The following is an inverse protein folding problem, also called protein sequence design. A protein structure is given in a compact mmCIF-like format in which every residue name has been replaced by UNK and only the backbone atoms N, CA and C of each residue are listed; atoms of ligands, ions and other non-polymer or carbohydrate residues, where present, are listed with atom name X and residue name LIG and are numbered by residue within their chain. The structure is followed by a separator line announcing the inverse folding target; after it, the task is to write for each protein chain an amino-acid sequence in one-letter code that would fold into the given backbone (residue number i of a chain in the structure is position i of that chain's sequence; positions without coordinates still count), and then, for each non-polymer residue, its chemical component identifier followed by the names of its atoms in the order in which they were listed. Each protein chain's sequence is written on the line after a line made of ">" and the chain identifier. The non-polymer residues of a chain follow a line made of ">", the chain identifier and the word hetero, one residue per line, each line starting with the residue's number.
data_IF_512973833764
#
_entry.id   IF_512973833764
#
_cell.length_a   1.000
_cell.length_b   1.000
_cell.length_c   1.000
_cell.angle_alpha   90.00
_cell.angle_beta   90.00
_cell.angle_gamma   90.00
#
_symmetry.space_group_name_H-M   'P 1'
#
loop_
_entity.id
_entity.type
_entity.pdbx_description
1 polymer ?
#
# COMPACT_ATOMS: atom_id res chain seq x y z
N UNK A 1 56.90 72.63 9.61
CA UNK A 1 55.76 72.42 8.93
C UNK A 1 55.91 72.13 7.47
N UNK A 2 56.34 70.71 6.74
CA UNK A 2 56.31 70.65 5.40
C UNK A 2 55.64 70.91 4.35
N UNK A 3 55.54 71.78 3.34
CA UNK A 3 54.78 71.85 1.99
C UNK A 3 54.25 70.89 1.71
N UNK A 4 54.39 69.51 1.71
CA UNK A 4 53.88 68.34 1.51
C UNK A 4 52.58 68.04 2.62
N UNK A 5 53.04 68.29 3.87
CA UNK A 5 52.09 68.09 5.13
C UNK A 5 50.85 69.20 4.92
N UNK A 6 51.08 70.09 4.63
CA UNK A 6 49.68 71.04 4.13
C UNK A 6 48.91 71.04 3.19
N UNK A 7 49.89 70.14 1.53
CA UNK A 7 49.14 69.95 0.55
C UNK A 7 47.85 68.62 0.74
N UNK A 8 48.80 67.68 1.74
CA UNK A 8 48.05 66.43 1.98
C UNK A 8 47.23 66.68 3.04
N UNK A 9 47.07 67.63 3.86
CA UNK A 9 45.72 67.74 4.68
C UNK A 9 45.02 68.91 4.09
N UNK A 10 45.21 69.51 3.02
CA UNK A 10 44.19 70.26 2.11
C UNK A 10 43.50 69.29 1.36
N UNK A 11 43.92 68.15 0.23
CA UNK A 11 43.62 67.03 -0.07
C UNK A 11 42.03 66.17 1.08
N UNK A 12 42.61 65.89 2.33
CA UNK A 12 41.97 65.07 2.77
C UNK A 12 40.35 65.82 3.72
N UNK A 13 40.83 67.46 3.65
CA UNK A 13 39.57 68.22 4.49
C UNK A 13 38.85 68.47 2.88
N UNK A 14 39.58 68.45 1.92
CA UNK A 14 38.61 68.72 0.55
C UNK A 14 37.42 67.41 0.33
N UNK A 15 38.11 66.03 0.67
CA UNK A 15 37.85 64.68 0.57
C UNK A 15 36.23 64.85 1.90
N UNK A 16 36.44 65.01 2.85
CA UNK A 16 35.85 65.46 4.43
C UNK A 16 34.75 65.92 3.58
N UNK A 17 34.73 67.22 3.20
CA UNK A 17 33.55 68.21 2.50
C UNK A 17 33.09 68.22 1.31
N UNK A 18 33.43 67.24 0.97
CA UNK A 18 32.40 66.41 -0.40
C UNK A 18 32.16 64.99 0.24
N UNK A 19 32.47 64.16 0.88
CA UNK A 19 31.19 63.67 1.50
C UNK A 19 30.27 64.00 2.21
N UNK A 20 30.92 65.02 3.29
CA UNK A 20 29.91 65.87 4.20
C UNK A 20 28.75 66.58 2.82
N UNK A 21 29.16 67.26 2.02
CA UNK A 21 27.92 67.28 1.13
C UNK A 21 27.18 66.61 0.40
N UNK A 22 27.91 65.41 0.07
CA UNK A 22 27.04 63.95 -0.66
C UNK A 22 26.15 63.98 0.48
N UNK A 23 26.38 63.66 1.79
CA UNK A 23 25.39 63.35 3.13
C UNK A 23 24.63 64.06 2.89
N UNK A 24 24.80 65.47 3.22
CA UNK A 24 23.40 66.40 3.05
C UNK A 24 22.90 66.29 1.82
N UNK A 25 23.37 66.40 0.47
CA UNK A 25 22.33 66.15 -0.60
C UNK A 25 21.58 65.15 -0.44
N UNK A 26 21.94 63.88 0.39
CA UNK A 26 21.31 62.72 0.37
C UNK A 26 20.05 62.72 1.23
N UNK A 27 20.67 63.69 2.49
CA UNK A 27 19.43 63.80 3.63
C UNK A 27 18.07 64.47 2.85
N UNK A 28 19.05 65.86 2.20
CA UNK A 28 17.76 66.81 1.67
C UNK A 28 16.72 66.09 0.14
N UNK A 29 17.54 65.42 -0.50
CA UNK A 29 16.49 64.34 -1.17
C UNK A 29 15.73 63.29 -0.40
N UNK A 30 15.97 62.51 0.32
CA UNK A 30 15.56 61.84 1.05
C UNK A 30 13.87 62.46 2.18
N UNK A 31 13.96 64.09 2.39
CA UNK A 31 13.65 64.32 3.20
C UNK A 31 12.13 65.34 2.06
N UNK A 32 12.73 65.23 1.02
CA UNK A 32 11.52 65.61 -0.45
C UNK A 32 11.97 67.08 -0.74
N UNK A 33 13.23 68.08 -0.43
CA UNK A 33 13.36 69.24 -0.11
C UNK A 33 13.26 69.91 -1.50
N UNK A 34 13.53 68.47 -2.96
CA UNK A 34 13.56 69.76 -4.23
C UNK A 34 12.48 68.62 -4.85
N UNK A 35 12.33 67.18 -4.89
CA UNK A 35 11.40 66.83 -5.59
C UNK A 35 10.64 65.77 -4.34
N UNK A 36 9.23 65.03 -4.44
CA UNK A 36 8.98 63.73 -3.69
C UNK A 36 10.02 63.15 -3.51
N UNK A 37 9.99 62.67 -2.17
CA UNK A 37 11.13 61.00 -1.97
C UNK A 37 9.69 59.92 -1.69
N UNK A 38 10.04 59.12 -2.86
CA UNK A 38 9.20 58.01 -2.20
C UNK A 38 9.78 56.97 -2.40
N UNK A 39 9.59 55.46 -1.80
CA UNK A 39 10.12 54.28 -1.89
C UNK A 39 8.85 52.96 -1.57
N UNK A 40 9.50 52.04 -1.72
CA UNK A 40 8.43 50.92 -1.27
C UNK A 40 8.93 50.67 -0.03
N UNK A 41 7.98 49.88 0.49
CA UNK A 41 8.32 49.02 1.89
C UNK A 41 8.94 47.86 1.33
N UNK A 42 9.28 47.40 2.30
CA UNK A 42 10.33 45.96 1.87
C UNK A 42 10.78 45.64 0.20
N UNK A 43 10.73 44.66 -0.32
CA UNK A 43 11.45 44.31 -1.62
C UNK A 43 10.67 44.83 -2.44
N UNK A 44 11.72 45.49 -3.59
CA UNK A 44 11.04 45.81 -5.03
C UNK A 44 10.42 45.06 -5.69
N UNK A 45 11.10 43.81 -5.98
CA UNK A 45 10.25 42.42 -6.65
C UNK A 45 10.29 41.60 -5.56
N UNK A 46 9.50 40.76 -5.67
CA UNK A 46 8.63 39.64 -5.11
C UNK A 46 8.62 38.44 -5.77
N UNK A 47 8.37 37.14 -5.40
CA UNK A 47 8.13 36.09 -6.08
C UNK A 47 7.10 35.34 -4.90
N UNK A 48 6.08 34.88 -5.60
CA UNK A 48 5.36 34.19 -4.85
C UNK A 48 4.80 33.17 -5.31
N UNK A 49 4.87 31.66 -5.32
CA UNK A 49 4.07 30.77 -5.33
C UNK A 49 2.27 30.86 -5.71
N UNK A 50 1.57 30.12 -6.69
CA UNK A 50 0.56 30.78 -6.81
C UNK A 50 -0.27 30.19 -5.68
N UNK A 51 -1.45 31.18 -5.78
CA UNK A 51 -2.16 30.97 -4.31
C UNK A 51 -1.75 31.12 -2.90
N UNK A 52 -0.53 31.52 -3.04
CA UNK A 52 -0.11 32.38 -1.53
C UNK A 52 -0.50 33.53 -1.23
N UNK A 53 -0.72 33.76 -0.23
CA UNK A 53 -1.70 34.57 0.43
C UNK A 53 0.01 36.14 0.03
N UNK A 54 -0.29 36.85 -1.09
CA UNK A 54 0.10 37.87 -1.20
C UNK A 54 -0.31 39.48 0.12
N UNK A 55 0.70 39.91 0.75
CA UNK A 55 0.51 40.68 1.59
C UNK A 55 0.97 42.19 1.15
N UNK A 56 -0.03 43.42 0.64
CA UNK A 56 0.83 44.21 0.44
C UNK A 56 1.12 45.33 1.36
N UNK A 57 3.05 45.68 1.08
CA UNK A 57 3.31 46.58 2.22
C UNK A 57 3.29 47.84 2.21
N UNK A 58 2.37 48.66 1.11
CA UNK A 58 2.34 49.95 0.73
C UNK A 58 3.87 50.29 0.48
N UNK A 59 3.98 51.68 -0.07
CA UNK A 59 5.17 52.65 0.45
C UNK A 59 4.98 53.65 1.28
N UNK A 60 6.36 54.46 1.35
CA UNK A 60 6.32 55.20 2.21
C UNK A 60 6.55 56.62 1.35
N UNK A 61 6.73 58.09 1.96
CA UNK A 61 6.93 59.22 1.19
C UNK A 61 7.03 60.49 2.04
N UNK A 62 8.11 61.18 1.31
CA UNK A 62 8.42 62.66 2.15
C UNK A 62 8.14 63.72 1.09
N UNK A 63 7.51 64.81 1.51
CA UNK A 63 7.57 66.01 0.47
C UNK A 63 7.67 67.24 1.38
N UNK A 64 8.70 67.79 1.28
CA UNK A 64 9.57 69.17 2.02
C UNK A 64 9.39 68.65 3.70
N UNK A 65 10.17 67.53 3.80
CA UNK A 65 10.13 67.41 5.31
C UNK A 65 9.10 66.63 5.91
N UNK A 66 7.76 66.26 5.29
CA UNK A 66 6.44 65.99 5.66
C UNK A 66 6.12 64.80 5.23
N UNK A 67 5.93 64.13 6.23
CA UNK A 67 5.43 62.97 5.68
C UNK A 67 4.55 62.44 4.69
N UNK A 68 3.88 61.69 3.76
CA UNK A 68 2.96 61.51 2.78
C UNK A 68 2.52 60.56 2.32
N UNK A 69 2.91 59.28 3.47
CA UNK A 69 2.29 58.32 3.15
C UNK A 69 0.77 57.98 2.95
N UNK A 70 0.17 58.48 3.92
CA UNK A 70 -1.61 58.61 3.58
C UNK A 70 -1.88 59.33 2.12
N UNK A 71 -1.08 59.80 1.26
CA UNK A 71 -1.25 60.35 0.38
C UNK A 71 -0.83 59.79 -0.95
N UNK A 72 -0.06 59.04 -0.86
CA UNK A 72 0.16 57.90 -1.69
C UNK A 72 -0.83 57.20 -2.71
N UNK A 73 -0.99 57.57 -3.66
CA UNK A 73 -2.12 56.77 -4.55
C UNK A 73 -1.45 55.32 -4.79
N UNK A 74 -2.41 53.87 -4.76
CA UNK A 74 -1.45 52.87 -5.27
C UNK A 74 -2.64 51.84 -6.31
N UNK A 75 -2.26 52.28 -7.55
CA UNK A 75 -2.53 51.65 -8.98
C UNK A 75 -2.05 50.18 -9.23
N UNK A 76 -2.87 49.42 -9.73
CA UNK A 76 -2.52 47.86 -9.62
C UNK A 76 -3.20 47.09 -8.62
N UNK A 77 -3.64 45.67 -8.70
CA UNK A 77 -3.34 44.57 -8.44
C UNK A 77 -2.93 43.12 -8.24
N UNK A 78 -2.75 42.33 -7.51
CA UNK A 78 -1.82 41.04 -7.76
C UNK A 78 -2.98 40.24 -7.98
N UNK A 79 -2.63 39.60 -8.73
CA UNK A 79 -3.69 38.14 -9.13
C UNK A 79 -2.89 36.98 -8.45
N UNK A 80 -3.08 36.45 -7.42
CA UNK A 80 -2.66 35.56 -6.66
C UNK A 80 -3.15 33.98 -7.41
N UNK A 81 -4.11 34.10 -7.86
CA UNK A 81 -4.48 33.05 -8.89
C UNK A 81 -4.24 32.56 -9.64
N UNK A 82 -3.59 33.48 -10.82
CA UNK A 82 -2.80 33.04 -12.14
C UNK A 82 -1.66 33.88 -12.07
N UNK A 83 -0.62 32.60 -12.94
CA UNK A 83 0.75 32.87 -12.55
C UNK A 83 1.24 34.14 -13.88
N UNK A 84 1.69 35.05 -13.23
CA UNK A 84 2.33 36.24 -14.23
C UNK A 84 3.03 37.23 -13.29
N UNK A 85 3.41 38.78 -14.01
CA UNK A 85 4.24 39.15 -13.86
C UNK A 85 3.31 40.76 -13.60
N UNK A 86 2.97 41.42 -12.28
CA UNK A 86 1.98 41.95 -11.69
C UNK A 86 3.01 43.35 -11.35
N UNK A 87 2.55 44.32 -12.01
CA UNK A 87 2.92 45.93 -11.27
C UNK A 87 2.09 46.84 -10.50
N UNK A 88 2.23 47.25 -9.07
CA UNK A 88 2.17 47.85 -8.53
C UNK A 88 2.48 49.31 -8.36
N UNK A 89 1.27 49.93 -9.23
CA UNK A 89 2.56 51.84 -9.24
C UNK A 89 2.04 52.72 -7.62
N UNK A 90 3.12 52.86 -7.03
CA UNK A 90 3.00 53.71 -5.86
C UNK A 90 2.97 55.45 -6.57
N UNK A 91 2.05 56.18 -6.44
CA UNK A 91 1.88 57.76 -6.88
C UNK A 91 2.21 58.88 -6.19
N UNK A 92 2.38 59.75 -6.14
CA UNK A 92 2.08 60.94 -5.54
C UNK A 92 2.69 62.30 -6.33
N UNK A 93 2.07 63.22 -6.89
CA UNK A 93 1.86 64.44 -7.19
C UNK A 93 3.16 63.78 -8.90
N UNK A 94 4.56 64.34 -9.08
CA UNK A 94 4.73 63.72 -10.38
C UNK A 94 5.96 62.62 -10.17
N UNK A 95 6.09 61.96 -9.00
CA UNK A 95 6.45 60.95 -8.30
C UNK A 95 6.15 59.78 -8.66
N UNK A 96 6.73 58.58 -8.88
CA UNK A 96 6.55 57.35 -8.78
C UNK A 96 7.48 56.18 -8.72
N UNK A 97 7.15 55.24 -7.53
CA UNK A 97 7.86 54.14 -7.62
C UNK A 97 6.92 52.85 -7.65
N UNK A 98 7.61 51.43 -8.16
CA UNK A 98 6.76 50.47 -8.50
C UNK A 98 7.23 49.38 -7.69
N UNK A 99 6.94 48.41 -7.23
CA UNK A 99 7.11 46.79 -7.02
C UNK A 99 6.36 45.97 -8.14
N UNK A 100 7.25 45.26 -8.69
CA UNK A 100 6.80 44.30 -9.47
C UNK A 100 7.05 42.86 -8.48
N UNK A 101 5.61 42.07 -8.76
CA UNK A 101 5.40 40.75 -8.13
C UNK A 101 5.36 39.57 -9.41
N UNK A 102 6.14 38.39 -9.07
CA UNK A 102 5.85 37.77 -9.76
C UNK A 102 5.63 36.15 -9.59
N UNK A 103 3.76 35.69 -9.57
CA UNK A 103 3.50 34.84 -9.43
C UNK A 103 3.97 33.80 -10.25
N UNK A 104 3.98 33.12 -9.83
CA UNK A 104 4.52 31.57 -10.58
C UNK A 104 4.15 30.23 -9.45
N UNK A 105 4.28 28.77 -10.44
CA UNK A 105 4.06 28.14 -10.67
C UNK A 105 5.07 26.80 -10.75
N UNK A 106 6.09 26.79 -9.90
CA UNK A 106 7.14 25.86 -8.96
C UNK A 106 6.82 24.33 -8.46
N UNK A 107 5.64 24.20 -8.06
CA UNK A 107 5.41 22.98 -7.77
C UNK A 107 4.71 21.97 -8.30
N UNK A 108 5.82 20.41 -8.87
CA UNK A 108 5.21 19.72 -9.92
C UNK A 108 3.71 19.25 -9.70
N UNK A 109 2.83 18.35 -10.38
CA UNK A 109 1.95 17.43 -9.98
C UNK A 109 2.26 16.26 -9.38
N UNK A 110 1.27 16.05 -8.44
CA UNK A 110 1.19 14.69 -7.88
C UNK A 110 0.86 13.58 -8.79
N UNK A 111 1.55 12.47 -8.63
CA UNK A 111 1.25 11.37 -9.13
C UNK A 111 1.50 9.88 -8.81
N UNK A 112 -0.01 9.34 -8.63
CA UNK A 112 0.14 8.22 -7.81
C UNK A 112 -0.13 6.59 -8.47
N UNK A 113 0.32 5.42 -8.45
CA UNK A 113 0.42 4.45 -9.53
C UNK A 113 -1.06 3.62 -8.99
N UNK A 114 -1.99 3.17 -9.55
CA UNK A 114 -2.77 2.52 -9.11
C UNK A 114 -2.44 0.89 -9.72
N UNK A 115 -2.73 0.37 -8.23
CA UNK A 115 -1.99 -1.17 -8.18
C UNK A 115 -0.64 -0.74 -7.03
N UNK A 116 -0.09 0.42 -7.02
CA UNK A 116 1.08 0.32 -6.52
C UNK A 116 2.66 0.43 -7.67
N UNK A 117 3.82 0.11 -6.54
CA UNK A 117 4.49 0.51 -7.18
C UNK A 117 5.35 -0.76 -8.33
N UNK A 118 4.89 -1.81 -7.38
CA UNK A 118 5.67 -3.14 -8.11
C UNK A 118 4.22 -4.43 -8.38
N UNK A 119 4.30 -4.92 -9.29
CA UNK A 119 3.23 -5.56 -9.96
C UNK A 119 3.38 -6.47 -10.11
N UNK A 120 2.95 -8.12 -10.11
CA UNK A 120 3.44 -9.12 -10.62
C UNK A 120 2.14 -9.64 -12.42
N UNK A 121 3.41 -9.85 -13.43
CA UNK A 121 2.59 -10.47 -14.48
C UNK A 121 3.01 -11.78 -14.80
N UNK A 122 2.35 -12.56 -15.67
CA UNK A 122 2.81 -13.61 -16.32
C UNK A 122 2.84 -13.84 -17.89
N UNK A 123 3.49 -14.71 -17.27
CA UNK A 123 4.52 -14.96 -19.00
C UNK A 123 3.14 -15.55 -19.82
N UNK A 124 3.53 -15.25 -20.99
CA UNK A 124 2.57 -15.70 -22.10
C UNK A 124 0.87 -15.50 -21.95
N UNK A 125 0.50 -14.33 -21.11
CA UNK A 125 -0.47 -13.97 -20.68
C UNK A 125 -0.16 -12.12 -21.21
N UNK A 126 -1.54 -11.08 -21.83
CA UNK A 126 -1.02 -10.11 -22.00
C UNK A 126 -1.41 -9.34 -21.11
N UNK A 127 0.10 -8.20 -20.69
CA UNK A 127 -0.09 -7.23 -19.72
C UNK A 127 -1.07 -6.14 -19.95
N UNK A 128 -1.55 -5.97 -19.34
CA UNK A 128 -2.51 -4.99 -19.14
C UNK A 128 -2.04 -3.79 -17.78
N UNK A 129 -1.82 -2.62 -18.64
CA UNK A 129 -1.30 -1.66 -18.13
C UNK A 129 -2.03 -0.86 -16.80
N UNK A 130 -2.14 -1.11 -15.34
CA UNK A 130 -3.10 -0.46 -14.40
C UNK A 130 -3.46 1.05 -14.30
N UNK A 131 -2.47 1.84 -14.68
CA UNK A 131 -2.80 3.19 -14.97
C UNK A 131 -1.98 3.45 -13.71
N UNK A 132 -2.34 5.18 -13.75
CA UNK A 132 -2.04 6.03 -12.48
C UNK A 132 -3.34 7.41 -12.63
N UNK A 133 -3.13 7.83 -11.56
CA UNK A 133 -3.99 8.63 -11.38
C UNK A 133 -2.78 10.01 -11.16
N UNK A 134 -3.18 11.82 -11.73
CA UNK A 134 -2.67 12.71 -11.26
C UNK A 134 -3.47 13.83 -10.70
N UNK A 135 -2.56 14.63 -10.48
CA UNK A 135 -3.38 16.38 -9.87
C UNK A 135 -2.23 17.42 -9.69
N UNK A 136 -2.71 18.42 -10.18
CA UNK A 136 -2.39 19.73 -9.21
C UNK A 136 -3.01 20.19 -8.50
N UNK A 137 -3.06 21.12 -7.78
CA UNK A 137 -3.35 22.24 -7.20
C UNK A 137 -5.35 22.39 -7.35
N UNK A 138 -5.32 21.10 -7.01
CA UNK A 138 -6.74 20.53 -7.01
C UNK A 138 -7.57 20.23 -8.69
N UNK A 139 -6.58 20.17 -9.84
CA UNK A 139 -7.49 19.99 -10.65
C UNK A 139 -6.63 19.07 -10.88
N UNK A 140 -7.46 17.48 -11.75
CA UNK A 140 -6.88 16.43 -12.41
C UNK A 140 -6.56 16.83 -13.44
N UNK A 141 -5.32 16.07 -13.43
CA UNK A 141 -4.55 15.80 -15.06
C UNK A 141 -4.20 14.10 -15.11
N UNK A 142 -4.67 13.46 -14.96
CA UNK A 142 -4.92 11.64 -15.01
C UNK A 142 -4.96 11.48 -16.29
N UNK A 143 -5.52 12.56 -17.26
CA UNK A 143 -5.53 12.24 -19.14
C UNK A 143 -4.34 12.89 -19.32
N UNK A 144 -3.21 13.49 -18.95
CA UNK A 144 -2.32 13.81 -19.40
C UNK A 144 -1.04 13.09 -19.12
N UNK A 145 -1.49 12.20 -18.31
CA UNK A 145 -0.02 10.93 -18.23
C UNK A 145 0.39 10.33 -19.38
N UNK A 146 1.81 10.44 -19.59
CA UNK A 146 2.07 9.74 -20.73
C UNK A 146 2.85 8.38 -20.18
N UNK A 147 2.78 7.27 -20.50
CA UNK A 147 3.30 5.92 -20.28
C UNK A 147 3.99 5.39 -21.20
N UNK A 148 5.34 5.23 -20.54
CA UNK A 148 6.17 4.00 -21.57
C UNK A 148 6.38 2.71 -20.92
N UNK A 149 5.93 1.88 -21.94
CA UNK A 149 6.31 0.70 -21.18
C UNK A 149 7.22 -0.46 -22.43
N UNK A 150 7.94 -0.85 -21.83
CA UNK A 150 8.82 -2.10 -22.72
C UNK A 150 8.71 -3.38 -21.96
N UNK A 151 7.12 -3.75 -21.17
CA UNK A 151 7.15 -5.18 -20.83
C UNK A 151 6.97 -6.09 -21.96
N UNK A 152 7.73 -7.00 -21.76
CA UNK A 152 7.66 -8.14 -22.72
C UNK A 152 7.08 -9.52 -21.64
N UNK A 153 6.05 -10.17 -22.48
CA UNK A 153 5.34 -10.85 -21.34
C UNK A 153 5.56 -11.91 -21.66
N UNK A 154 6.61 -12.29 -23.23
CA UNK A 154 7.02 -13.72 -23.50
C UNK A 154 8.13 -13.75 -22.83
N UNK A 155 8.74 -13.24 -22.09
CA UNK A 155 9.84 -13.34 -21.18
C UNK A 155 9.48 -13.36 -19.95
N UNK A 156 10.08 -14.42 -18.86
CA UNK A 156 10.26 -13.73 -17.09
C UNK A 156 11.44 -13.01 -17.22
N UNK A 157 11.21 -12.10 -16.34
CA UNK A 157 12.30 -10.77 -15.91
C UNK A 157 11.46 -9.85 -15.57
N UNK A 158 12.20 -8.43 -15.12
CA UNK A 158 12.25 -7.25 -14.23
C UNK A 158 11.70 -6.13 -15.68
N UNK A 159 10.76 -5.80 -15.53
CA UNK A 159 10.50 -4.67 -16.67
C UNK A 159 10.09 -3.38 -15.90
N UNK A 160 10.81 -2.39 -16.55
CA UNK A 160 10.23 -0.83 -15.69
C UNK A 160 9.22 -0.49 -16.38
N UNK A 161 8.32 0.57 -16.10
CA UNK A 161 6.98 1.43 -16.70
C UNK A 161 7.15 2.51 -16.44
N UNK A 162 7.92 3.71 -17.05
CA UNK A 162 7.44 5.05 -16.74
C UNK A 162 6.63 5.67 -17.35
N UNK A 163 6.03 6.76 -16.11
CA UNK A 163 4.69 7.48 -15.34
C UNK A 163 5.89 8.64 -15.94
N UNK A 164 5.11 10.27 -16.24
CA UNK A 164 5.36 11.22 -16.60
C UNK A 164 4.09 12.12 -16.46
N UNK A 165 3.86 13.07 -15.94
CA UNK A 165 3.06 14.02 -16.10
C UNK A 165 3.55 15.73 -15.90
N UNK A 166 3.37 16.54 -16.42
CA UNK A 166 3.21 17.85 -16.66
C UNK A 166 2.12 18.76 -16.36
N UNK A 167 2.38 19.73 -15.44
CA UNK A 167 1.52 21.01 -15.39
C UNK A 167 1.66 21.59 -16.46
N UNK A 168 0.75 23.28 -16.47
CA UNK A 168 0.72 24.11 -17.46
C UNK A 168 2.26 25.05 -17.97
N UNK A 169 3.01 24.86 -16.37
CA UNK A 169 4.10 25.61 -15.72
C UNK A 169 5.11 25.29 -16.56
N UNK A 170 4.96 24.01 -16.72
CA UNK A 170 6.28 23.08 -17.23
C UNK A 170 6.72 21.98 -16.18
N UNK A 171 6.29 22.14 -14.40
CA UNK A 171 6.80 21.23 -14.01
C UNK A 171 6.73 19.91 -14.09
N UNK A 172 7.02 19.15 -13.63
CA UNK A 172 7.38 17.68 -14.03
C UNK A 172 7.43 16.39 -13.01
N UNK A 173 6.46 15.51 -12.87
CA UNK A 173 6.48 14.38 -12.21
C UNK A 173 6.27 13.39 -12.85
N UNK A 174 7.99 11.99 -12.56
CA UNK A 174 8.15 11.25 -12.73
C UNK A 174 7.61 10.47 -11.52
N UNK A 175 7.20 8.60 -12.31
CA UNK A 175 7.32 7.18 -11.27
C UNK A 175 7.48 6.28 -12.43
N UNK A 176 8.48 5.35 -11.87
CA UNK A 176 8.61 3.89 -12.47
C UNK A 176 7.48 2.81 -11.22
N UNK A 177 7.27 2.21 -12.30
CA UNK A 177 6.53 0.46 -11.49
C UNK A 177 7.28 0.17 -12.09
N UNK A 178 7.96 -1.26 -11.59
CA UNK A 178 8.53 -2.47 -11.44
C UNK A 178 7.34 -3.32 -12.05
N UNK A 179 7.25 -3.96 -13.16
CA UNK A 179 6.64 -5.09 -13.68
C UNK A 179 7.38 -6.62 -13.38
N UNK A 180 7.56 -7.27 -12.29
CA UNK A 180 8.03 -8.75 -12.71
C UNK A 180 6.84 -10.10 -13.31
N UNK A 181 7.24 -10.12 -14.67
CA UNK A 181 7.11 -11.30 -15.03
C UNK A 181 7.65 -12.76 -14.93
N UNK A 182 6.52 -13.65 -14.15
CA UNK A 182 6.93 -14.74 -13.82
C UNK A 182 6.26 -16.11 -14.84
N UNK A 183 6.69 -17.23 -13.88
CA UNK A 183 5.64 -18.33 -14.85
C UNK A 183 4.63 -17.97 -14.92
N UNK A 184 4.00 -18.40 -15.78
CA UNK A 184 2.08 -18.71 -15.78
C UNK A 184 1.99 -19.83 -14.93
N UNK A 185 0.96 -20.22 -13.68
CA UNK A 185 0.85 -21.31 -12.97
C UNK A 185 -0.33 -22.23 -13.92
N UNK A 186 -1.24 -21.47 -14.78
CA UNK A 186 -1.63 -22.40 -15.81
C UNK A 186 -1.47 -23.15 -16.61
N UNK A 187 0.18 -22.96 -16.92
CA UNK A 187 0.62 -23.69 -17.98
C UNK A 187 0.56 -25.13 -17.59
N UNK A 188 0.46 -25.46 -16.65
CA UNK A 188 0.38 -26.38 -16.16
C UNK A 188 -0.03 -27.44 -16.80
N UNK A 189 0.42 -28.75 -17.22
CA UNK A 189 -0.22 -29.64 -17.70
C UNK A 189 -0.12 -31.18 -17.29
N UNK A 190 -1.26 -31.97 -16.69
CA UNK A 190 -1.41 -33.08 -16.11
C UNK A 190 -1.41 -34.07 -17.13
N UNK A 191 -0.70 -35.19 -16.99
CA UNK A 191 -0.23 -36.60 -17.76
C UNK A 191 -0.50 -37.83 -17.64
N UNK A 192 -1.66 -37.35 -16.00
CA UNK A 192 -2.01 -38.91 -15.69
C UNK A 192 -3.60 -39.25 -16.39
N UNK A 193 -4.05 -40.22 -16.24
CA UNK A 193 -5.47 -40.66 -16.51
C UNK A 193 -6.08 -40.87 -14.93
N UNK A 194 -6.37 -40.12 -14.68
CA UNK A 194 -7.18 -39.81 -13.14
C UNK A 194 -8.93 -40.94 -13.35
N UNK A 195 -9.34 -40.86 -14.50
CA UNK A 195 -10.72 -41.76 -14.50
C UNK A 195 -10.16 -43.24 -14.15
N UNK A 196 -9.09 -43.76 -13.87
CA UNK A 196 -8.95 -44.95 -12.89
C UNK A 196 -8.91 -44.90 -11.69
N UNK A 197 -8.93 -43.56 -10.93
CA UNK A 197 -9.00 -43.52 -9.58
C UNK A 197 -10.72 -43.60 -9.25
N UNK A 198 -11.09 -43.71 -7.74
CA UNK A 198 -12.22 -43.54 -7.35
C UNK A 198 -12.24 -42.03 -7.02
N UNK A 199 -13.94 -41.43 -8.18
CA UNK A 199 -14.02 -40.39 -7.85
C UNK A 199 -15.42 -40.02 -6.57
N UNK A 200 -15.87 -40.93 -5.61
CA UNK A 200 -16.65 -41.20 -4.67
C UNK A 200 -16.85 -39.89 -3.58
N UNK A 201 -16.96 -38.82 -3.95
CA UNK A 201 -16.82 -37.88 -2.86
C UNK A 201 -17.10 -38.28 -1.16
N UNK A 202 -16.04 -37.96 -0.68
CA UNK A 202 -16.16 -38.42 1.44
C UNK A 202 -16.30 -36.91 1.88
N UNK A 203 -17.33 -36.80 2.71
CA UNK A 203 -17.35 -35.52 4.12
C UNK A 203 -16.09 -36.23 4.92
N UNK A 204 -15.65 -34.96 5.43
CA UNK A 204 -14.32 -35.03 6.00
C UNK A 204 -15.23 -35.30 6.92
N UNK A 205 -14.98 -35.89 8.39
CA UNK A 205 -15.11 -36.24 9.90
C UNK A 205 -13.95 -36.57 10.72
N UNK A 206 -13.94 -36.22 12.26
CA UNK A 206 -13.03 -37.03 12.54
C UNK A 206 -13.82 -37.74 13.80
N UNK A 207 -12.81 -38.23 14.99
CA UNK A 207 -13.16 -38.44 16.17
C UNK A 207 -13.13 -37.51 17.16
N UNK A 208 -13.70 -36.84 17.95
CA UNK A 208 -12.97 -35.77 18.69
C UNK A 208 -11.85 -35.86 19.30
N UNK A 209 -10.89 -35.43 19.84
CA UNK A 209 -9.95 -35.91 20.84
C UNK A 209 -10.24 -35.81 22.51
N UNK A 210 -9.63 -36.58 22.83
CA UNK A 210 -9.94 -36.84 24.03
C UNK A 210 -8.51 -37.42 24.90
N UNK A 211 -8.31 -36.72 26.56
CA UNK A 211 -7.42 -37.09 26.91
C UNK A 211 -6.11 -36.19 26.16
N UNK A 212 -6.23 -35.19 25.38
CA UNK A 212 -4.72 -35.04 24.39
C UNK A 212 -4.12 -36.10 23.90
N UNK A 213 -4.93 -37.09 23.36
CA UNK A 213 -4.61 -37.96 22.51
C UNK A 213 -4.88 -37.28 21.06
N UNK A 214 -3.99 -38.11 20.06
CA UNK A 214 -4.30 -38.03 18.68
C UNK A 214 -5.09 -38.46 18.31
N UNK A 215 -6.34 -38.11 16.76
CA UNK A 215 -7.39 -38.76 17.29
C UNK A 215 -7.54 -39.39 15.55
N UNK A 216 -8.66 -40.21 15.08
CA UNK A 216 -8.88 -40.85 13.42
C UNK A 216 -9.53 -40.06 12.86
N UNK A 217 -9.79 -39.47 11.66
CA UNK A 217 -10.73 -39.08 10.88
C UNK A 217 -10.88 -40.21 10.01
N UNK A 218 -11.95 -39.64 8.13
CA UNK A 218 -12.04 -40.25 7.75
C UNK A 218 -11.43 -41.03 7.13
N UNK A 219 -10.38 -40.91 6.36
CA UNK A 219 -9.34 -41.42 6.03
C UNK A 219 -7.70 -41.66 6.89
N UNK A 220 -7.76 -42.88 6.91
CA UNK A 220 -6.45 -42.78 8.00
C UNK A 220 -4.90 -42.23 7.20
N UNK A 221 -4.03 -41.69 7.94
CA UNK A 221 -2.75 -41.19 7.74
C UNK A 221 -2.08 -41.55 6.51
N UNK A 222 -1.86 -42.91 6.20
CA UNK A 222 -1.04 -43.90 5.67
C UNK A 222 -1.57 -43.63 4.05
N UNK A 223 -3.35 -43.33 3.87
CA UNK A 223 -3.76 -43.48 2.72
C UNK A 223 -3.32 -42.02 1.85
N UNK A 224 -3.90 -40.86 3.20
CA UNK A 224 -3.67 -39.53 2.98
C UNK A 224 -2.05 -39.04 2.54
N UNK A 225 -1.13 -39.90 2.83
CA UNK A 225 0.50 -39.45 2.70
C UNK A 225 1.06 -40.01 1.17
N UNK A 226 -0.11 -40.69 0.22
CA UNK A 226 -0.06 -40.95 -0.33
C UNK A 226 0.00 -40.04 -1.46
N UNK A 227 -1.38 -38.99 -0.76
CA UNK A 227 -1.53 -38.25 -1.78
C UNK A 227 -0.97 -36.65 -1.54
N UNK A 228 -0.33 -36.70 -0.53
CA UNK A 228 0.73 -35.37 -0.03
C UNK A 228 -0.57 -34.80 0.62
N UNK A 229 -1.61 -35.67 1.54
CA UNK A 229 -2.53 -35.09 2.43
C UNK A 229 -2.45 -35.12 3.83
N UNK A 230 -2.79 -34.45 4.60
CA UNK A 230 -2.48 -34.25 5.89
C UNK A 230 -3.98 -34.03 6.99
N UNK A 231 -4.18 -34.48 8.00
CA UNK A 231 -5.12 -34.13 8.81
C UNK A 231 -4.41 -33.57 10.35
N UNK A 232 -3.27 -34.25 10.31
CA UNK A 232 -2.61 -34.52 11.79
C UNK A 232 -1.37 -33.91 11.44
N UNK A 233 -0.49 -33.19 11.77
CA UNK A 233 1.41 -32.48 11.99
C UNK A 233 1.68 -33.92 13.06
N UNK A 234 3.04 -33.12 13.21
CA UNK A 234 3.91 -33.79 13.73
C UNK A 234 3.54 -34.41 14.96
N UNK A 235 3.80 -35.51 15.75
CA UNK A 235 3.22 -36.42 17.04
C UNK A 235 4.25 -35.67 18.23
N UNK A 236 4.25 -34.28 18.19
CA UNK A 236 5.22 -33.32 19.34
C UNK A 236 3.30 -32.47 19.91
N UNK A 237 3.92 -31.85 21.06
CA UNK A 237 3.01 -30.37 21.62
C UNK A 237 3.24 -29.23 20.72
N UNK A 238 2.62 -29.45 19.26
CA UNK A 238 2.43 -28.69 18.51
C UNK A 238 0.84 -28.62 17.80
N UNK A 239 0.42 -27.15 17.80
CA UNK A 239 -0.64 -26.67 17.13
C UNK A 239 -0.58 -25.73 15.53
N UNK A 240 -1.41 -26.34 14.67
CA UNK A 240 -1.33 -25.60 13.39
C UNK A 240 -2.72 -24.88 13.63
N UNK A 241 -2.61 -23.67 13.71
CA UNK A 241 -3.93 -22.70 13.77
C UNK A 241 -4.20 -22.81 11.96
N UNK A 242 -5.90 -22.75 11.70
CA UNK A 242 -5.74 -22.41 10.52
C UNK A 242 -7.10 -21.95 10.67
N UNK A 243 -7.60 -21.23 9.46
CA UNK A 243 -8.64 -20.45 9.18
C UNK A 243 -9.01 -20.68 7.80
N UNK A 244 -10.46 -20.99 7.85
CA UNK A 244 -10.98 -21.12 6.27
C UNK A 244 -11.88 -20.12 5.83
N UNK A 245 -11.95 -18.99 4.68
CA UNK A 245 -12.99 -17.90 4.13
C UNK A 245 -13.44 -18.32 3.06
N UNK A 246 -14.49 -18.71 2.79
CA UNK A 246 -15.23 -19.09 1.10
C UNK A 246 -16.72 -18.06 1.04
N UNK A 247 -17.23 -16.91 2.17
CA UNK A 247 -18.24 -16.26 2.16
C UNK A 247 -18.04 -15.23 1.90
N UNK A 248 -19.41 -14.71 2.29
CA UNK A 248 -18.83 -12.67 2.56
C UNK A 248 -19.05 -11.97 3.47
N UNK A 249 -19.24 -12.96 4.60
CA UNK A 249 -19.15 -12.26 5.86
C UNK A 249 -18.13 -12.83 6.86
N UNK A 250 -16.64 -12.25 6.47
CA UNK A 250 -15.77 -12.05 7.54
C UNK A 250 -15.48 -10.92 8.22
N UNK A 251 -16.05 -10.84 9.65
CA UNK A 251 -16.04 -9.96 10.35
C UNK A 251 -14.64 -9.72 11.53
N UNK A 252 -14.16 -10.48 11.82
CA UNK A 252 -13.43 -10.59 12.70
C UNK A 252 -11.96 -11.48 12.51
N UNK A 253 -11.50 -11.43 11.19
CA UNK A 253 -10.29 -12.17 10.45
C UNK A 253 -8.98 -10.68 10.84
N UNK A 254 -8.98 -9.38 10.97
CA UNK A 254 -8.16 -8.62 11.29
C UNK A 254 -7.84 -8.28 12.63
N UNK A 255 -8.75 -8.54 13.11
CA UNK A 255 -9.17 -8.49 15.06
C UNK A 255 -8.09 -9.60 15.65
N UNK A 256 -8.38 -10.77 14.58
CA UNK A 256 -7.61 -12.61 15.15
C UNK A 256 -6.14 -12.51 14.86
N UNK A 257 -6.25 -11.51 13.69
CA UNK A 257 -4.72 -11.39 12.80
C UNK A 257 -4.11 -10.49 13.74
N UNK A 258 -4.45 -9.59 14.56
CA UNK A 258 -3.94 -8.89 15.37
C UNK A 258 -3.51 -9.21 16.58
N UNK A 259 -4.61 -10.24 17.25
CA UNK A 259 -4.03 -11.32 18.44
C UNK A 259 -3.04 -12.15 18.39
N UNK A 260 -2.91 -12.56 17.34
CA UNK A 260 -2.34 -13.70 16.91
C UNK A 260 -0.41 -13.12 17.01
N UNK A 261 -0.42 -12.23 16.56
CA UNK A 261 0.71 -10.99 16.21
C UNK A 261 0.98 -11.19 17.61
N UNK A 262 0.09 -10.24 18.64
CA UNK A 262 0.40 -9.82 20.10
C UNK A 262 0.50 -11.38 20.62
N UNK A 263 0.80 -12.43 20.35
CA UNK A 263 1.13 -13.60 21.08
C UNK A 263 2.34 -14.06 20.65
N UNK A 264 2.99 -13.87 19.00
CA UNK A 264 3.93 -14.38 18.32
C UNK A 264 3.34 -15.50 17.79
N UNK A 265 2.17 -15.50 17.11
CA UNK A 265 1.90 -17.11 16.58
C UNK A 265 1.68 -16.57 15.36
N UNK A 266 1.67 -17.38 14.26
CA UNK A 266 1.85 -17.56 12.71
C UNK A 266 0.55 -18.38 13.14
N UNK A 267 -0.68 -18.30 11.88
CA UNK A 267 -1.17 -19.42 11.36
C UNK A 267 -1.54 -19.32 9.64
N UNK A 268 -2.00 -20.40 9.14
CA UNK A 268 -2.38 -20.29 7.84
C UNK A 268 -3.90 -19.92 7.39
N UNK A 269 -4.29 -19.25 6.46
CA UNK A 269 -5.37 -18.59 6.08
C UNK A 269 -5.43 -19.12 4.81
N UNK A 270 -6.66 -20.08 4.68
CA UNK A 270 -7.39 -20.52 3.23
C UNK A 270 -8.13 -20.23 3.01
N UNK A 271 -8.09 -18.85 2.04
CA UNK A 271 -8.86 -18.25 1.23
C UNK A 271 -9.07 -18.27 -0.18
N UNK A 272 -10.07 -17.88 -0.40
CA UNK A 272 -11.13 -18.08 -1.95
C UNK A 272 -10.56 -16.85 -2.75
N UNK A 273 -9.83 -16.93 -3.80
CA UNK A 273 -9.79 -16.06 -4.73
C UNK A 273 -10.37 -14.92 -4.70
N UNK A 274 -11.53 -14.85 -4.54
CA UNK A 274 -12.52 -13.36 -4.47
C UNK A 274 -12.09 -12.64 -3.27
N UNK A 275 -11.88 -13.45 -2.21
CA UNK A 275 -11.81 -12.50 -1.09
C UNK A 275 -10.37 -11.88 -1.31
N UNK A 276 -9.38 -12.75 -1.31
CA UNK A 276 -7.82 -12.61 -1.59
C UNK A 276 -7.52 -11.02 -2.98
N UNK A 277 -8.57 -11.00 -3.59
CA UNK A 277 -8.38 -9.53 -4.00
C UNK A 277 -9.13 -8.51 -3.62
N UNK A 278 -10.29 -9.25 -3.25
CA UNK A 278 -11.44 -7.66 -2.36
C UNK A 278 -10.13 -7.25 -1.46
N UNK A 279 -10.04 -8.13 -0.32
CA UNK A 279 -8.70 -7.61 1.10
C UNK A 279 -7.39 -7.40 0.56
N UNK A 280 -7.08 -7.29 -0.94
CA UNK A 280 -6.15 -7.18 -0.92
C UNK A 280 -4.38 -6.78 -0.49
N UNK A 281 -4.53 -5.48 0.45
CA UNK A 281 -3.69 -4.12 1.40
C UNK A 281 -4.01 -5.58 2.31
N UNK A 282 -4.68 -6.15 3.24
CA UNK A 282 -5.23 -6.89 4.21
C UNK A 282 -4.15 -8.61 3.86
N UNK A 283 -4.20 -8.96 2.44
CA UNK A 283 -3.35 -9.61 2.09
C UNK A 283 -1.54 -9.53 2.25
N UNK A 284 -1.78 -8.66 1.80
CA UNK A 284 0.12 -7.94 1.74
C UNK A 284 0.01 -8.28 3.37
N UNK A 285 -0.37 -7.45 4.31
CA UNK A 285 -0.17 -7.15 6.24
C UNK A 285 -0.30 -8.53 6.73
N UNK A 286 -1.03 -9.76 6.39
CA UNK A 286 -0.92 -11.04 6.55
C UNK A 286 0.71 -11.57 6.47
N UNK A 287 0.78 -12.09 5.35
CA UNK A 287 2.14 -12.03 4.82
C UNK A 287 3.56 -11.25 5.36
N UNK A 288 3.32 -10.31 5.40
CA UNK A 288 4.47 -9.30 6.27
C UNK A 288 4.55 -9.64 7.76
N UNK A 289 3.53 -10.42 8.13
CA UNK A 289 3.66 -10.50 9.90
C UNK A 289 3.89 -11.93 10.02
N UNK A 290 3.84 -12.42 8.71
CA UNK A 290 4.52 -14.34 8.62
C UNK A 290 3.04 -15.18 8.63
N UNK A 291 2.35 -14.55 8.51
CA UNK A 291 1.22 -15.63 8.00
C UNK A 291 1.64 -16.28 6.63
N UNK A 292 0.67 -16.99 6.65
CA UNK A 292 0.46 -18.06 5.05
C UNK A 292 -1.31 -17.67 4.95
N UNK A 293 -0.93 -17.35 3.48
CA UNK A 293 -2.30 -16.64 2.70
C UNK A 293 -2.42 -17.91 1.62
N UNK A 294 -3.33 -19.36 1.48
CA UNK A 294 -3.42 -20.36 1.20
C UNK A 294 -4.65 -20.55 0.46
N UNK A 295 -4.76 -21.66 -0.51
CA UNK A 295 -5.30 -21.75 -2.02
C UNK A 295 -6.23 -22.24 -1.03
N UNK A 296 -7.84 -21.94 -1.18
CA UNK A 296 -9.06 -22.12 -0.86
C UNK A 296 -9.84 -22.26 -2.19
N UNK A 297 -9.22 -22.52 -3.64
CA UNK A 297 -10.23 -22.69 -4.48
C UNK A 297 -10.51 -20.75 -4.96
N UNK A 298 -11.43 -20.96 -6.23
CA UNK A 298 -11.59 -19.45 -7.13
C UNK A 298 -12.86 -19.42 -6.15
N UNK A 299 -13.70 -20.46 -6.52
CA UNK A 299 -15.25 -20.38 -6.16
C UNK A 299 -15.68 -20.78 -4.93
N UNK A 300 -14.95 -21.66 -4.19
CA UNK A 300 -15.34 -22.96 -3.06
C UNK A 300 -16.52 -23.66 -3.97
N UNK A 301 -16.11 -24.25 -5.09
CA UNK A 301 -17.06 -25.61 -5.57
C UNK A 301 -16.21 -26.60 -4.81
N UNK A 302 -17.65 -27.42 -5.27
CA UNK A 302 -17.23 -28.59 -4.79
C UNK A 302 -16.04 -29.23 -6.09
N UNK A 303 -14.67 -29.53 -5.36
CA UNK A 303 -13.73 -30.11 -6.30
C UNK A 303 -14.21 -31.88 -6.94
N UNK A 304 -14.53 -33.03 -5.78
CA UNK A 304 -14.71 -33.52 -6.94
C UNK A 304 -15.84 -33.67 -7.78
N UNK A 305 -16.95 -32.44 -8.14
CA UNK A 305 -17.97 -33.03 -9.34
C UNK A 305 -17.21 -32.23 -10.59
N UNK A 306 -15.50 -31.51 -10.30
CA UNK A 306 -14.52 -31.20 -11.25
C UNK A 306 -13.96 -32.41 -11.71
N UNK A 307 -13.57 -33.03 -11.03
CA UNK A 307 -12.70 -34.31 -11.00
C UNK A 307 -12.63 -34.93 -12.59
N UNK A 308 -13.10 -34.59 -13.36
CA UNK A 308 -13.67 -35.60 -13.99
C UNK A 308 -12.88 -35.27 -15.73
N UNK A 309 -12.36 -35.83 -16.35
CA UNK A 309 -12.27 -35.78 -17.96
C UNK A 309 -12.57 -34.12 -18.34
N UNK A 310 -13.74 -33.99 -18.65
CA UNK A 310 -14.71 -33.05 -19.38
C UNK A 310 -14.49 -31.42 -18.57
N UNK A 311 -14.08 -31.79 -17.30
CA UNK A 311 -14.11 -30.57 -16.47
C UNK A 311 -12.96 -29.76 -15.70
N UNK A 312 -11.93 -31.20 -15.75
CA UNK A 312 -10.63 -31.19 -15.61
C UNK A 312 -9.91 -30.02 -15.88
N UNK A 313 -10.14 -29.01 -16.73
CA UNK A 313 -9.13 -27.64 -16.93
C UNK A 313 -10.18 -27.21 -16.11
N UNK A 314 -11.54 -26.92 -16.01
CA UNK A 314 -11.94 -25.97 -14.13
C UNK A 314 -11.20 -26.14 -13.22
N UNK A 315 -10.71 -27.85 -12.95
CA UNK A 315 -10.66 -28.04 -11.45
C UNK A 315 -9.56 -27.24 -11.65
N UNK A 316 -8.74 -27.62 -12.60
CA UNK A 316 -7.00 -26.91 -12.14
C UNK A 316 -6.99 -25.11 -12.51
N UNK A 317 -8.20 -24.61 -13.06
CA UNK A 317 -8.17 -23.68 -13.01
C UNK A 317 -8.61 -22.48 -11.61
N UNK A 318 -9.58 -23.44 -11.10
CA UNK A 318 -10.17 -22.89 -9.46
C UNK A 318 -9.03 -22.82 -8.95
N UNK A 319 -7.70 -23.85 -8.79
CA UNK A 319 -6.32 -23.60 -8.07
C UNK A 319 -5.55 -22.48 -8.64
N UNK A 320 -5.26 -22.62 -9.88
CA UNK A 320 -4.06 -22.08 -10.70
C UNK A 320 -4.64 -20.52 -10.38
N UNK A 321 -5.94 -20.00 -10.71
CA UNK A 321 -6.27 -18.65 -10.76
C UNK A 321 -6.09 -18.25 -9.22
N UNK A 322 -6.30 -18.58 -8.03
CA UNK A 322 -6.27 -18.72 -6.64
C UNK A 322 -4.60 -18.54 -6.53
N UNK A 323 -3.70 -19.03 -7.02
CA UNK A 323 -2.24 -18.87 -6.54
C UNK A 323 -2.19 -17.93 -7.48
N UNK A 324 -2.30 -17.90 -8.83
CA UNK A 324 -2.12 -16.11 -9.11
C UNK A 324 -2.36 -14.96 -8.68
N UNK A 325 -3.76 -15.16 -8.41
CA UNK A 325 -4.30 -14.22 -6.79
C UNK A 325 -3.06 -13.74 -6.08
N UNK A 326 -3.11 -15.10 -5.39
CA UNK A 326 -2.26 -14.76 -3.92
C UNK A 326 -0.92 -13.86 -4.06
N UNK A 327 -0.36 -14.26 -5.74
CA UNK A 327 1.43 -13.89 -6.18
C UNK A 327 1.07 -12.97 -6.52
N UNK A 328 0.15 -12.15 -7.54
CA UNK A 328 -0.88 -10.74 -7.41
C UNK A 328 -0.66 -10.01 -6.66
N UNK A 329 -1.32 -10.22 -5.11
CA UNK A 329 -1.82 -9.45 -4.16
C UNK A 329 -0.44 -9.46 -3.44
N UNK A 330 0.08 -10.36 -2.79
CA UNK A 330 1.40 -10.33 -1.58
C UNK A 330 2.46 -10.19 -2.23
N UNK A 331 3.12 -9.97 -3.72
CA UNK A 331 4.06 -9.99 -4.34
C UNK A 331 4.89 -11.21 -4.08
N UNK A 332 4.58 -12.42 -3.82
CA UNK A 332 5.38 -13.36 -3.51
C UNK A 332 5.10 -14.64 -4.12
N UNK A 333 6.05 -15.63 -3.95
CA UNK A 333 5.75 -16.75 -4.34
C UNK A 333 4.72 -17.68 -3.52
N UNK A 334 3.61 -17.75 -4.32
CA UNK A 334 2.67 -18.58 -3.35
C UNK A 334 3.07 -20.46 -2.53
N UNK A 335 2.65 -20.23 -1.87
CA UNK A 335 3.02 -21.61 -0.76
C UNK A 335 2.24 -22.55 -1.40
N UNK A 336 2.25 -23.92 -1.84
CA UNK A 336 1.51 -24.97 -1.96
C UNK A 336 1.18 -25.75 -1.25
N UNK A 337 0.14 -25.00 -0.41
CA UNK A 337 -0.98 -25.34 0.58
C UNK A 337 -2.33 -25.00 0.29
N UNK A 338 -3.00 -26.30 -0.21
CA UNK A 338 -4.46 -26.50 -0.34
C UNK A 338 -5.07 -26.82 0.76
N UNK A 339 -6.64 -26.63 1.21
CA UNK A 339 -7.77 -27.27 1.22
C UNK A 339 -8.67 -27.31 0.53
N UNK A 340 -9.44 -28.37 0.34
CA UNK A 340 -10.58 -28.53 -0.03
C UNK A 340 -12.24 -27.88 0.53
N UNK A 341 -12.63 -27.26 -0.31
CA UNK A 341 -13.95 -26.60 0.09
C UNK A 341 -15.16 -27.46 0.68
N UNK A 342 -15.44 -27.36 1.95
CA UNK A 342 -16.28 -28.09 2.78
C UNK A 342 -15.40 -29.74 3.41
N UNK A 343 -14.46 -29.57 3.17
CA UNK A 343 -13.49 -31.07 3.73
C UNK A 343 -14.00 -31.86 2.34
N UNK A 344 -14.54 -32.54 1.33
CA UNK A 344 -15.22 -32.60 0.55
C UNK A 344 -13.89 -33.10 -0.52
N UNK A 345 -13.97 -34.48 -0.78
CA UNK A 345 -12.45 -34.83 -1.27
C UNK A 345 -12.70 -36.59 -1.78
N UNK A 346 -12.27 -36.57 -2.68
CA UNK A 346 -12.17 -38.34 -3.26
C UNK A 346 -10.43 -38.14 -3.92
N UNK A 347 -10.30 -39.60 -3.91
CA UNK A 347 -8.82 -40.31 -4.22
C UNK A 347 -7.99 -39.63 -5.34
N UNK A 348 -9.42 -39.35 -6.41
CA UNK A 348 -9.10 -38.84 -7.81
C UNK A 348 -8.65 -37.28 -7.35
N UNK A 349 -9.87 -36.43 -7.20
CA UNK A 349 -9.60 -34.97 -6.54
C UNK A 349 -8.18 -34.93 -6.18
N UNK A 350 -7.57 -35.65 -4.83
CA UNK A 350 -6.31 -35.40 -3.71
C UNK A 350 -5.25 -35.89 -5.05
N UNK A 351 -5.03 -36.75 -5.64
CA UNK A 351 -4.24 -37.04 -6.82
C UNK A 351 -3.93 -35.62 -7.98
N UNK A 352 -5.09 -35.69 -8.34
CA UNK A 352 -5.13 -34.24 -8.85
C UNK A 352 -4.36 -33.30 -8.29
N UNK A 353 -4.67 -32.75 -7.07
CA UNK A 353 -4.09 -31.73 -6.36
C UNK A 353 -2.42 -32.02 -6.04
N UNK A 354 -2.41 -33.10 -5.66
CA UNK A 354 -0.89 -33.72 -5.46
C UNK A 354 0.20 -33.56 -6.44
N UNK A 355 -0.28 -34.12 -7.80
CA UNK A 355 0.15 -33.98 -8.63
C UNK A 355 0.30 -32.38 -9.39
N UNK A 356 -0.72 -31.27 -9.13
CA UNK A 356 -0.45 -30.06 -8.97
C UNK A 356 0.50 -29.39 -8.65
N UNK A 357 1.27 -30.31 -7.31
CA UNK A 357 2.60 -29.89 -6.53
C UNK A 357 2.09 -29.10 -4.90
N UNK A 358 0.74 -29.46 -4.64
CA UNK A 358 -0.17 -29.33 -3.61
C UNK A 358 0.30 -29.78 -2.35
N UNK A 359 0.65 -29.71 -1.44
CA UNK A 359 0.43 -30.46 0.26
C UNK A 359 -1.52 -30.28 0.52
N UNK A 360 -2.39 -31.20 0.38
CA UNK A 360 -3.34 -30.90 1.02
C UNK A 360 -3.74 -30.91 2.33
N UNK A 361 -4.28 -29.79 3.38
CA UNK A 361 -4.73 -29.95 4.83
C UNK A 361 -6.09 -30.00 5.09
N UNK A 362 -6.19 -31.38 5.95
CA UNK A 362 -7.73 -31.47 6.72
C UNK A 362 -7.66 -31.11 8.12
N UNK A 363 -8.23 -31.09 9.23
CA UNK A 363 -8.06 -30.69 10.59
C UNK A 363 -8.32 -32.18 11.17
N UNK A 364 -7.70 -31.55 12.11
CA UNK A 364 -8.20 -32.94 13.34
C UNK A 364 -8.96 -32.65 14.26
N UNK A 365 -9.23 -31.32 14.58
CA UNK A 365 -10.47 -30.62 15.35
C UNK A 365 -10.86 -29.57 14.45
N UNK A 366 -12.13 -29.24 14.91
CA UNK A 366 -12.99 -28.27 14.27
C UNK A 366 -14.80 -28.27 15.46
N UNK A 367 -14.83 -27.06 15.39
CA UNK A 367 -16.66 -27.02 15.99
C UNK A 367 -17.43 -26.10 15.30
N UNK A 368 -18.87 -26.44 15.72
CA UNK A 368 -19.16 -25.52 14.93
C UNK A 368 -19.38 -24.01 15.17
N UNK A 369 -19.07 -23.02 14.04
CA UNK A 369 -18.40 -21.70 14.38
C UNK A 369 -18.51 -20.68 13.21
N UNK A 370 -19.29 -21.80 12.24
CA UNK A 370 -19.92 -21.07 10.75
C UNK A 370 -21.30 -20.56 10.83
N UNK A 371 -21.86 -20.81 11.98
CA UNK A 371 -23.43 -19.82 12.49
C UNK A 371 -23.30 -19.03 13.35
N UNK A 372 -24.47 -19.32 14.08
CA UNK A 372 -24.44 -17.86 14.77
C UNK A 372 -23.16 -17.91 15.63
N UNK A 373 -23.04 -16.85 16.87
CA UNK A 373 -22.03 -16.37 17.37
C UNK A 373 -21.99 -17.24 18.09
N UNK A 374 -21.10 -17.87 18.74
CA UNK A 374 -20.93 -18.26 20.08
C UNK A 374 -20.10 -17.54 20.91
N UNK A 375 -20.58 -17.74 22.48
CA UNK A 375 -19.70 -17.11 23.74
C UNK A 375 -18.22 -17.02 23.88
N UNK A 376 -17.17 -16.53 24.21
CA UNK A 376 -16.03 -16.62 24.35
C UNK A 376 -16.12 -17.68 25.15
N UNK A 377 -16.60 -17.92 26.48
CA UNK A 377 -16.69 -18.84 27.49
C UNK A 377 -16.71 -20.42 26.08
N UNK A 378 -17.83 -20.36 25.82
CA UNK A 378 -17.91 -21.92 24.41
C UNK A 378 -17.07 -21.92 23.60
N UNK A 379 -16.43 -21.11 22.84
CA UNK A 379 -15.20 -20.83 21.99
C UNK A 379 -13.99 -21.60 22.90
N UNK A 380 -13.57 -20.52 24.06
CA UNK A 380 -11.99 -21.37 24.64
C UNK A 380 -12.56 -22.74 25.19
N UNK A 381 -13.48 -23.14 25.73
CA UNK A 381 -13.94 -24.12 26.26
C UNK A 381 -14.02 -25.43 24.97
N UNK A 382 -14.38 -25.32 24.04
CA UNK A 382 -13.65 -25.82 22.56
C UNK A 382 -12.96 -26.11 21.85
N UNK A 383 -11.98 -24.84 22.02
CA UNK A 383 -10.12 -25.14 21.54
C UNK A 383 -9.66 -25.45 22.74
N UNK A 384 -10.08 -25.49 23.93
CA UNK A 384 -8.78 -25.71 25.25
C UNK A 384 -9.16 -27.52 25.62
N UNK A 385 -10.40 -27.95 25.86
CA UNK A 385 -10.24 -29.42 25.88
C UNK A 385 -9.95 -30.45 24.69
N UNK A 386 -9.94 -29.54 23.55
CA UNK A 386 -9.14 -30.79 22.35
C UNK A 386 -8.00 -30.65 22.11
N UNK A 387 -7.06 -29.94 23.05
CA UNK A 387 -5.67 -29.75 22.84
C UNK A 387 -5.25 -31.66 22.47
N UNK A 388 -4.16 -31.68 21.32
CA UNK A 388 -3.31 -32.80 21.03
C UNK A 388 -2.42 -32.64 20.19
N UNK A 389 -1.26 -33.44 20.48
CA UNK A 389 -0.13 -33.00 19.46
C UNK A 389 -0.16 -33.33 18.33
N UNK A 390 0.05 -32.63 17.25
CA UNK A 390 0.08 -32.25 15.90
C UNK A 390 -1.17 -31.94 15.45
N UNK A 391 -2.01 -31.57 16.51
CA UNK A 391 -3.25 -30.78 16.45
C UNK A 391 -3.26 -29.56 15.06
N UNK A 392 -4.32 -30.29 13.75
CA UNK A 392 -4.87 -29.24 12.94
C UNK A 392 -5.97 -28.25 13.35
N UNK A 393 -6.36 -27.23 13.47
CA UNK A 393 -7.81 -26.71 14.45
C UNK A 393 -8.04 -26.01 12.81
N UNK A 394 -9.16 -26.40 12.62
CA UNK A 394 -10.12 -25.48 11.55
C UNK A 394 -11.05 -24.69 12.39
N UNK A 395 -10.58 -23.22 12.16
CA UNK A 395 -11.69 -22.19 12.72
C UNK A 395 -12.52 -21.07 11.26
N UNK A 396 -13.08 -20.83 11.66
CA UNK A 396 -13.96 -19.53 10.72
C UNK A 396 -13.83 -18.52 11.42
N UNK A 397 -12.96 -16.75 11.08
CA UNK A 397 -12.78 -15.90 11.44
C UNK A 397 -14.45 -14.84 11.47
N UNK A 398 -15.26 -15.60 11.17
CA UNK A 398 -16.83 -14.85 11.09
C UNK A 398 -17.12 -15.02 12.12
N UNK A 399 -16.64 -16.11 12.98
CA UNK A 399 -17.63 -15.67 14.57
C UNK A 399 -16.72 -15.20 15.48
N UNK A 400 -17.49 -14.52 16.43
CA UNK A 400 -16.93 -13.44 17.27
C UNK A 400 -16.39 -14.11 18.98
N UNK A 401 -17.07 -15.20 18.85
CA UNK A 401 -16.48 -16.54 20.08
C UNK A 401 -15.18 -16.42 19.56
N UNK A 402 -14.25 -16.99 18.79
CA UNK A 402 -12.84 -17.19 18.01
C UNK A 402 -12.40 -15.95 18.33
N UNK A 403 -12.54 -14.93 17.75
CA UNK A 403 -12.00 -13.96 18.09
C UNK A 403 -11.66 -13.65 19.53
N UNK A 404 -13.00 -13.46 20.37
CA UNK A 404 -12.69 -12.96 22.00
C UNK A 404 -11.90 -14.18 22.72
N UNK A 405 -11.78 -15.47 22.11
CA UNK A 405 -11.08 -16.81 22.89
C UNK A 405 -9.76 -16.58 22.25
N UNK A 406 -9.59 -16.13 21.26
CA UNK A 406 -7.82 -16.58 20.64
C UNK A 406 -6.77 -16.27 21.81
N UNK A 407 -6.73 -15.00 22.44
CA UNK A 407 -5.57 -14.76 23.54
C UNK A 407 -5.78 -15.25 24.31
N UNK A 408 -7.07 -15.87 25.36
CA UNK A 408 -6.46 -16.44 26.31
C UNK A 408 -6.60 -18.08 26.13
N UNK A 409 -7.19 -18.64 25.24
CA UNK A 409 -6.59 -19.97 24.39
C UNK A 409 -5.21 -20.27 24.18
N UNK A 410 -4.01 -19.34 23.48
CA UNK A 410 -2.87 -18.75 23.06
C UNK A 410 -2.39 -19.20 24.13
N UNK A 411 -2.55 -18.57 25.41
CA UNK A 411 -1.55 -18.10 26.85
C UNK A 411 -2.06 -19.56 27.26
N UNK A 412 -2.84 -20.10 27.14
CA UNK A 412 -3.15 -21.50 27.94
C UNK A 412 -2.61 -22.70 27.47
N UNK A 413 -2.26 -23.35 25.98
CA UNK A 413 -1.88 -23.54 25.21
C UNK A 413 -0.45 -23.69 25.33
N UNK A 414 0.42 -22.42 25.20
CA UNK A 414 2.08 -22.35 25.48
C UNK A 414 2.19 -22.55 27.27
N UNK A 415 0.98 -22.42 28.03
CA UNK A 415 1.54 -22.97 29.10
C UNK A 415 1.47 -24.49 29.37
N UNK A 416 0.47 -25.30 28.44
CA UNK A 416 0.77 -26.73 28.75
C UNK A 416 1.44 -27.11 27.80
N UNK A 417 2.84 -26.40 27.24
CA UNK A 417 3.60 -26.80 26.72
C UNK A 417 3.50 -26.76 24.81
N UNK A 418 2.68 -26.02 24.53
CA UNK A 418 2.51 -26.13 23.35
C UNK A 418 2.98 -25.10 22.62
N UNK A 419 3.58 -25.50 21.59
CA UNK A 419 3.91 -24.42 20.38
C UNK A 419 3.21 -24.31 19.31
N UNK A 420 3.27 -23.21 18.63
CA UNK A 420 2.77 -22.88 17.36
C UNK A 420 3.37 -23.27 16.00
N UNK A 421 2.90 -23.59 14.97
CA UNK A 421 3.34 -23.99 14.03
C UNK A 421 2.94 -23.31 12.36
N UNK A 422 3.29 -23.12 11.47
CA UNK A 422 2.51 -22.96 9.68
C UNK A 422 2.46 -24.72 9.42
N UNK A 423 1.37 -25.24 8.97
CA UNK A 423 0.87 -26.00 8.23
C UNK A 423 2.46 -26.57 7.10
N UNK A 424 2.71 -25.47 6.32
CA UNK A 424 3.85 -26.26 5.73
C UNK A 424 5.38 -26.87 6.31
N UNK A 425 5.37 -26.20 7.31
CA UNK A 425 6.58 -27.24 8.10
C UNK A 425 6.23 -28.81 8.86
N UNK A 426 4.87 -28.92 8.07
CA UNK A 426 4.62 -30.77 7.83
C UNK A 426 5.49 -31.56 6.42
#
# INVERSE_FOLDING_TARGET
>A
MSKEFKIKAGCVISLILLLLAGLLGYFLYREGCFVPFLKVNGEKEQWLEVKEVYEELGARGKDRFRNIDGKIERIGLVDTEQVGDYEILYHYKNVNVKRLVHVVDTTPPKLELIGGQRVIAFANEPYEELGARAWDGGIDLSDRISIESHVDSSQCGVYEVLYSVSDEAGNETQLLREVEVVENPTDFRLHYHYDMLDNTASEWWFEKPIDQQRNKAAQDEAFLAQYQAYYLGKDEKVIYLTFDEGGNDITYIKEISDVLNENDVDATFFLTRNYIIKEADFMRDLVKQGHIVANHTRNHLNMCDLANETLLDKFVSEIKETEKAIMQVTLQPAEKVFRFPKGEASERALKIVSDMGYKTFFWSYAYYDYGEDVSEQTAYEALITHLHPGAIYLLHPSNRGNYEAMDAFIKQAKKEGYRFALVNEI
#
